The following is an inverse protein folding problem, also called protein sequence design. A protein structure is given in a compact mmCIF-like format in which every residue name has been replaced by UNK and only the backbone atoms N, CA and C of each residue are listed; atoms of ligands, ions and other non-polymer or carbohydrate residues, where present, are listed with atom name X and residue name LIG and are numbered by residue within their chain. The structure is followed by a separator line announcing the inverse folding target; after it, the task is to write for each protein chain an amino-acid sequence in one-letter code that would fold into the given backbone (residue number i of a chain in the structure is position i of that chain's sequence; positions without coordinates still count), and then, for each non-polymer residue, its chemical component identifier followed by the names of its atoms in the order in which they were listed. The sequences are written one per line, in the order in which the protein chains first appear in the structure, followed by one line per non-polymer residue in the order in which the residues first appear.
data_IF_821952461146
#
_entry.id   IF_821952461146
#
_cell.length_a   1.000
_cell.length_b   1.000
_cell.length_c   1.000
_cell.angle_alpha   90.00
_cell.angle_beta   90.00
_cell.angle_gamma   90.00
#
_symmetry.space_group_name_H-M   'P 1'
#
loop_
_entity.id
_entity.type
_entity.pdbx_description
1 polymer ?
#
# COMPACT_ATOMS: atom_id res chain seq x y z
N UNK A 1 -14.77 46.02 57.20
CA UNK A 1 -15.46 45.32 55.41
C UNK A 1 -14.44 45.06 55.19
N UNK A 2 -13.97 43.53 54.62
CA UNK A 2 -13.08 43.23 53.67
C UNK A 2 -13.25 42.97 53.17
N UNK A 3 -13.47 42.91 51.71
CA UNK A 3 -14.19 42.53 50.26
C UNK A 3 -13.11 41.70 49.80
N UNK A 4 -13.20 40.55 49.53
CA UNK A 4 -12.18 39.34 49.06
C UNK A 4 -12.67 39.89 47.52
N UNK A 5 -11.62 39.66 47.25
CA UNK A 5 -11.93 39.26 45.07
C UNK A 5 -11.35 38.15 45.14
N UNK A 6 -12.49 37.46 44.51
CA UNK A 6 -12.30 36.38 43.96
C UNK A 6 -11.64 36.21 42.70
N UNK A 7 -10.68 35.92 42.42
CA UNK A 7 -9.87 35.59 40.82
C UNK A 7 -10.18 34.57 40.37
N UNK A 8 -11.54 34.20 39.60
CA UNK A 8 -11.38 32.91 38.78
C UNK A 8 -9.86 32.83 37.68
N UNK A 9 -9.31 31.67 37.82
CA UNK A 9 -8.01 31.31 37.12
C UNK A 9 -9.37 30.48 36.41
N UNK A 10 -9.48 30.87 34.75
CA UNK A 10 -9.86 30.54 33.63
C UNK A 10 -8.69 29.60 33.02
N UNK A 11 -8.77 28.25 33.33
CA UNK A 11 -7.44 27.65 32.77
C UNK A 11 -7.87 26.88 31.59
N UNK A 12 -8.03 27.79 30.22
CA UNK A 12 -7.48 27.39 29.04
C UNK A 12 -6.31 26.18 28.78
N UNK A 13 -7.36 25.07 28.43
CA UNK A 13 -6.76 23.65 27.86
C UNK A 13 -6.57 23.77 26.51
N UNK A 14 -5.88 24.18 26.08
CA UNK A 14 -5.59 24.20 24.98
C UNK A 14 -5.40 22.75 24.08
N UNK A 15 -6.00 22.39 23.74
CA UNK A 15 -6.24 20.81 22.99
C UNK A 15 -4.95 21.46 21.70
N UNK A 16 -3.41 21.02 21.67
CA UNK A 16 -3.07 21.11 20.85
C UNK A 16 -3.99 19.89 19.47
N UNK A 17 -4.78 20.11 18.26
CA UNK A 17 -5.34 19.54 17.58
C UNK A 17 -3.86 19.08 16.71
N UNK A 18 -3.35 18.31 16.81
CA UNK A 18 -2.28 17.91 16.03
C UNK A 18 -2.40 17.11 14.82
N UNK A 19 -2.73 18.50 13.55
CA UNK A 19 -3.17 17.99 12.45
C UNK A 19 -2.64 17.12 11.46
N UNK A 20 -2.71 15.69 11.82
CA UNK A 20 -2.66 14.75 10.97
C UNK A 20 -2.42 16.00 9.50
N UNK A 21 -0.44 15.69 9.04
CA UNK A 21 -0.44 15.65 7.65
C UNK A 21 -0.62 14.68 6.20
N UNK A 22 -1.80 14.30 5.90
CA UNK A 22 -1.60 13.46 5.04
C UNK A 22 -1.08 13.45 3.98
N UNK A 23 -0.01 13.04 3.39
CA UNK A 23 0.69 13.09 2.43
C UNK A 23 0.08 11.93 1.30
N UNK A 24 0.01 12.92 0.17
CA UNK A 24 -0.49 12.41 -0.89
C UNK A 24 0.10 12.80 -2.34
N UNK A 25 0.71 11.61 -2.68
CA UNK A 25 0.15 10.39 -3.07
C UNK A 25 1.34 9.75 -1.64
N UNK A 26 0.60 8.39 -1.15
CA UNK A 26 1.00 7.32 -0.39
C UNK A 26 2.45 6.98 -0.85
N UNK A 27 2.75 6.24 -1.76
CA UNK A 27 3.68 5.91 -2.45
C UNK A 27 3.96 7.09 -3.44
N UNK A 28 5.38 7.78 -3.67
CA UNK A 28 6.01 8.56 -4.22
C UNK A 28 7.41 8.12 -4.96
N UNK A 29 7.69 7.24 -4.96
CA UNK A 29 8.97 6.69 -5.69
C UNK A 29 8.69 5.46 -6.61
N UNK A 30 7.75 5.11 -6.83
CA UNK A 30 7.50 4.02 -8.01
C UNK A 30 6.10 4.31 -8.24
N UNK A 31 5.40 3.69 -9.56
CA UNK A 31 4.04 3.93 -9.96
C UNK A 31 3.81 2.90 -9.63
N UNK A 32 2.41 3.12 -9.13
CA UNK A 32 1.78 2.17 -8.52
C UNK A 32 -0.53 2.32 -8.72
N UNK A 33 -0.74 0.95 -9.56
CA UNK A 33 -1.80 1.17 -9.40
C UNK A 33 -3.18 -0.42 -8.49
N UNK A 34 -4.36 0.14 -8.54
CA UNK A 34 -5.26 -1.27 -8.11
C UNK A 34 -4.95 -1.68 -6.78
N UNK A 35 -4.89 -0.86 -5.62
CA UNK A 35 -4.08 -1.14 -4.45
C UNK A 35 -5.12 -1.74 -3.80
N UNK A 36 -5.23 -3.15 -3.09
CA UNK A 36 -5.89 -3.37 -1.60
C UNK A 36 -5.96 -2.97 -0.51
N UNK A 37 -6.53 -2.48 0.38
CA UNK A 37 -5.70 -2.22 1.71
C UNK A 37 -6.48 -3.27 2.51
N UNK A 38 -5.75 -3.76 3.98
CA UNK A 38 -6.34 -4.53 4.40
C UNK A 38 -5.44 -4.27 5.65
N UNK A 39 -6.68 -4.48 7.07
CA UNK A 39 -5.57 -4.40 8.48
C UNK A 39 -5.77 -6.02 8.95
N UNK A 40 -4.40 -6.14 9.35
CA UNK A 40 -3.76 -6.96 10.20
C UNK A 40 -3.18 -6.73 11.29
N UNK A 41 -3.75 -7.43 12.50
CA UNK A 41 -3.25 -6.81 13.95
C UNK A 41 -3.26 -5.63 14.10
N UNK A 42 -4.44 -4.46 13.64
CA UNK A 42 -4.18 -3.26 14.10
C UNK A 42 -3.37 -2.42 13.25
N UNK A 43 -2.70 -2.52 12.41
CA UNK A 43 -1.75 -2.08 11.31
C UNK A 43 -2.23 -2.12 9.87
N UNK A 44 -2.32 -1.39 8.87
CA UNK A 44 -2.59 -1.27 8.04
C UNK A 44 -1.99 -1.63 6.92
N UNK A 45 -2.52 -2.45 5.63
CA UNK A 45 -1.35 -2.95 4.97
C UNK A 45 -1.90 -3.15 3.24
N UNK A 46 -1.18 -2.06 2.74
CA UNK A 46 -1.47 -1.80 1.32
C UNK A 46 -0.90 -2.87 -0.10
N UNK A 47 -1.26 -3.48 -0.56
CA UNK A 47 -0.87 -4.09 -1.54
C UNK A 47 -1.17 -3.83 -3.41
N UNK A 48 -0.60 -2.64 -3.52
CA UNK A 48 -0.67 -2.09 -4.48
C UNK A 48 -0.18 -3.21 -6.24
N UNK A 49 -0.50 -3.12 -7.41
CA UNK A 49 0.63 -3.63 -8.26
C UNK A 49 0.94 -2.15 -8.81
N UNK A 50 2.63 -3.04 -9.54
CA UNK A 50 4.09 -1.63 -9.19
C UNK A 50 3.96 -1.94 -10.75
N UNK A 51 3.41 -0.79 -11.27
CA UNK A 51 3.76 -0.24 -12.74
C UNK A 51 5.16 -0.24 -13.24
N UNK A 52 6.01 -0.77 -14.05
CA UNK A 52 7.02 -0.06 -14.93
C UNK A 52 6.69 0.13 -16.31
N UNK A 53 7.62 0.56 -16.79
CA UNK A 53 7.86 0.89 -18.39
C UNK A 53 8.23 -0.06 -19.23
N UNK A 54 6.84 -0.56 -19.82
CA UNK A 54 7.19 -1.99 -20.84
C UNK A 54 8.63 -2.17 -21.23
N UNK A 55 8.77 -3.61 -21.02
CA UNK A 55 10.35 -3.48 -21.79
C UNK A 55 10.35 -4.13 -22.88
N UNK A 56 8.90 -4.54 -23.30
CA UNK A 56 8.67 -5.82 -24.41
C UNK A 56 7.76 -4.40 -25.30
N UNK A 57 7.34 -3.56 -25.01
CA UNK A 57 6.44 -2.65 -26.28
C UNK A 57 6.27 -1.23 -25.59
N UNK A 58 7.50 -0.39 -25.50
CA UNK A 58 7.62 0.72 -24.77
C UNK A 58 6.84 1.94 -25.04
N UNK A 59 6.88 1.75 -26.61
CA UNK A 59 5.41 2.10 -27.53
C UNK A 59 4.22 2.50 -27.06
N UNK A 60 4.07 1.40 -26.92
CA UNK A 60 2.14 1.02 -26.44
C UNK A 60 1.73 1.37 -25.62
N UNK A 61 3.03 1.98 -24.40
CA UNK A 61 2.02 2.53 -23.09
C UNK A 61 1.11 2.03 -23.00
N UNK A 62 1.41 0.23 -22.71
CA UNK A 62 0.38 -0.61 -22.03
C UNK A 62 0.86 -0.79 -19.88
N UNK A 63 -0.33 -1.50 -19.92
CA UNK A 63 -0.25 -1.99 -17.93
C UNK A 63 0.98 -2.75 -17.95
N UNK A 64 2.00 -2.42 -17.28
CA UNK A 64 3.16 -3.45 -17.47
C UNK A 64 3.49 -3.73 -15.67
N UNK A 65 3.28 -4.44 -15.50
CA UNK A 65 3.36 -4.93 -13.81
C UNK A 65 4.00 -6.05 -13.76
N UNK A 66 5.61 -6.15 -12.91
CA UNK A 66 6.49 -7.50 -12.81
C UNK A 66 6.45 -7.96 -11.71
N UNK A 67 6.33 -7.29 -10.73
CA UNK A 67 6.03 -7.35 -9.79
C UNK A 67 4.76 -6.76 -8.23
N UNK A 68 4.86 -7.44 -7.05
CA UNK A 68 4.33 -6.71 -5.78
C UNK A 68 5.13 -6.07 -4.83
N UNK A 69 4.69 -5.04 -4.22
CA UNK A 69 5.42 -4.32 -2.65
C UNK A 69 4.11 -4.57 -2.23
N UNK A 70 4.34 -4.55 -0.46
CA UNK A 70 3.74 -4.34 0.36
C UNK A 70 4.03 -3.02 1.31
N UNK A 71 2.94 -2.19 1.59
CA UNK A 71 3.18 -0.97 2.43
C UNK A 71 2.12 -1.39 3.21
N UNK A 72 3.25 -1.01 4.96
CA UNK A 72 1.97 -0.56 5.69
C UNK A 72 1.87 0.64 6.81
N UNK A 73 1.29 0.72 7.46
CA UNK A 73 0.74 1.77 8.57
C UNK A 73 0.74 1.91 9.75
N UNK A 74 1.00 2.66 10.67
CA UNK A 74 -0.06 2.48 12.05
C UNK A 74 -0.80 3.67 12.25
N UNK A 75 -0.44 4.51 11.16
CA UNK A 75 -0.74 6.23 11.31
C UNK A 75 -1.54 6.97 10.37
N UNK A 76 -1.52 6.15 8.76
CA UNK A 76 -2.30 6.55 7.68
C UNK A 76 -1.11 7.76 7.13
N UNK A 77 -0.51 7.95 8.04
CA UNK A 77 0.78 9.52 7.44
C UNK A 77 2.39 8.88 7.42
N UNK A 78 2.79 7.92 8.36
CA UNK A 78 3.58 7.31 8.19
C UNK A 78 3.87 5.90 7.70
N UNK A 79 4.40 5.82 6.00
CA UNK A 79 4.73 4.34 5.48
C UNK A 79 5.67 3.49 5.48
N UNK A 80 5.90 2.53 5.86
CA UNK A 80 7.01 1.37 5.43
C UNK A 80 6.71 0.76 4.13
N UNK A 81 7.87 0.74 3.24
CA UNK A 81 7.73 0.03 2.01
C UNK A 81 8.94 -1.42 2.65
N UNK A 82 7.82 -2.48 2.14
CA UNK A 82 8.42 -3.92 2.74
C UNK A 82 9.54 -4.50 1.37
N UNK A 83 8.94 -3.95 0.41
CA UNK A 83 10.14 -4.04 -1.20
C UNK A 83 8.96 -5.35 -1.63
N UNK A 84 9.93 -5.74 -2.70
CA UNK A 84 9.21 -6.54 -3.52
C UNK A 84 9.09 -7.89 -2.84
N UNK A 85 7.66 -8.65 -2.44
CA UNK A 85 6.93 -9.91 -1.72
C UNK A 85 6.92 -10.89 -2.86
N UNK A 86 6.98 -10.39 -4.31
CA UNK A 86 6.33 -11.54 -5.40
C UNK A 86 7.01 -11.20 -6.73
N UNK A 87 7.45 -11.60 -7.59
CA UNK A 87 8.07 -10.93 -8.65
C UNK A 87 7.61 -12.24 -9.87
N UNK A 88 7.39 -11.76 -11.06
CA UNK A 88 6.91 -12.67 -12.07
C UNK A 88 7.58 -14.10 -12.48
N UNK A 89 8.82 -13.98 -12.19
CA UNK A 89 10.20 -14.81 -12.45
C UNK A 89 9.63 -16.18 -11.34
N UNK A 90 9.10 -15.63 -9.75
CA UNK A 90 8.58 -17.17 -9.02
C UNK A 90 7.71 -17.73 -9.52
N UNK A 91 6.83 -17.04 -10.65
CA UNK A 91 5.47 -17.76 -10.62
C UNK A 91 5.68 -18.63 -11.60
N UNK A 92 5.40 -20.43 -10.89
CA UNK A 92 5.58 -21.31 -11.75
C UNK A 92 5.05 -21.57 -13.07
N UNK A 93 3.49 -21.24 -13.40
CA UNK A 93 2.78 -21.14 -14.36
C UNK A 93 2.66 -20.23 -14.78
N UNK A 94 2.86 -19.15 -14.50
CA UNK A 94 3.02 -17.38 -14.98
C UNK A 94 3.99 -17.19 -16.26
N UNK A 95 3.89 -16.36 -17.48
CA UNK A 95 4.55 -16.34 -18.56
C UNK A 95 5.80 -14.98 -17.79
N UNK A 96 6.73 -15.45 -17.85
CA UNK A 96 7.58 -14.32 -16.79
C UNK A 96 8.31 -13.18 -18.25
N UNK A 97 7.21 -13.31 -19.14
CA UNK A 97 7.40 -12.04 -20.20
C UNK A 97 5.52 -11.05 -20.68
N UNK A 98 5.37 -11.52 -19.46
CA UNK A 98 3.76 -10.91 -19.88
C UNK A 98 3.37 -9.47 -18.98
N UNK A 99 4.30 -9.19 -17.96
CA UNK A 99 4.25 -8.14 -17.45
C UNK A 99 2.28 -8.22 -17.06
N UNK A 100 2.05 -9.23 -16.20
CA UNK A 100 0.09 -8.85 -16.17
C UNK A 100 0.21 -9.19 -15.07
N UNK A 101 1.15 -8.78 -13.76
CA UNK A 101 1.05 -9.13 -12.00
C UNK A 101 -0.24 -7.67 -11.47
N UNK A 102 -1.42 -7.66 -12.53
CA UNK A 102 -2.43 -6.91 -12.15
C UNK A 102 -3.32 -6.71 -10.42
N UNK A 103 -3.58 -5.91 -10.45
CA UNK A 103 -4.92 -5.65 -9.17
C UNK A 103 -4.31 -7.44 -8.14
N UNK A 104 -3.96 -6.75 -6.75
CA UNK A 104 -3.80 -8.16 -5.68
C UNK A 104 -4.85 -8.34 -4.55
N UNK A 105 -4.72 -9.42 -4.26
CA UNK A 105 -5.68 -9.00 -2.42
C UNK A 105 -5.03 -9.82 -1.37
N UNK A 106 -5.16 -9.99 -0.96
CA UNK A 106 -4.61 -10.52 0.63
C UNK A 106 -6.11 -10.64 1.77
N UNK A 107 -5.82 -12.62 2.08
CA UNK A 107 -6.58 -12.30 2.85
C UNK A 107 -6.24 -13.34 4.64
N UNK A 108 -6.76 -12.79 5.61
CA UNK A 108 -5.94 -13.40 6.97
C UNK A 108 -6.83 -14.64 6.88
N UNK A 109 -6.48 -15.49 7.25
CA UNK A 109 -7.06 -17.30 7.53
C UNK A 109 -6.51 -18.44 8.38
N UNK A 110 -6.64 -18.42 9.80
CA UNK A 110 -6.19 -19.40 10.40
C UNK A 110 -4.71 -18.83 11.41
N UNK A 111 -4.56 -17.57 11.16
CA UNK A 111 -3.18 -17.60 11.04
C UNK A 111 -2.30 -17.43 10.13
N UNK A 112 -2.49 -17.46 9.11
CA UNK A 112 -1.93 -17.50 7.77
C UNK A 112 -2.33 -16.40 6.29
N UNK A 113 -1.33 -15.73 5.95
CA UNK A 113 -2.14 -14.64 5.01
C UNK A 113 -2.00 -15.80 3.43
N UNK A 114 -3.12 -15.11 2.54
CA UNK A 114 -3.57 -15.64 1.42
C UNK A 114 -3.24 -14.61 0.23
N UNK A 115 -2.42 -14.55 -0.42
CA UNK A 115 -1.67 -13.63 -1.55
C UNK A 115 -2.84 -14.05 -2.78
N UNK A 116 -3.43 -12.79 -3.08
CA UNK A 116 -4.02 -13.41 -4.62
C UNK A 116 -3.78 -12.25 -5.54
N UNK A 117 -3.47 -12.73 -6.70
CA UNK A 117 -2.72 -12.16 -7.82
C UNK A 117 -3.21 -12.51 -8.95
N UNK A 118 -3.70 -11.64 -10.11
CA UNK A 118 -3.33 -12.22 -11.43
C UNK A 118 -2.34 -12.32 -12.16
N UNK A 119 -2.10 -13.35 -13.47
CA UNK A 119 -0.92 -13.60 -14.18
C UNK A 119 -1.18 -14.26 -15.33
N UNK A 120 -0.66 -13.77 -16.58
CA UNK A 120 -0.95 -14.42 -17.44
C UNK A 120 -0.12 -16.02 -17.98
N UNK A 121 -0.93 -17.04 -17.90
CA UNK A 121 -0.34 -18.20 -18.44
C UNK A 121 0.52 -18.72 -19.18
N UNK A 122 1.67 -19.38 -18.75
CA UNK A 122 2.88 -19.96 -20.04
C UNK A 122 1.98 -20.50 -21.10
N UNK A 123 2.62 -19.71 -22.35
CA UNK A 123 1.82 -20.55 -23.56
C UNK A 123 2.08 -22.05 -23.41
N UNK A 124 1.43 -22.53 -24.15
CA UNK A 124 1.31 -24.11 -24.08
C UNK A 124 2.61 -24.83 -25.04
N UNK A 125 2.83 -25.37 -24.59
CA UNK A 125 3.85 -26.32 -25.71
C UNK A 125 3.40 -26.78 -26.60
N UNK A 126 3.23 -26.51 -27.62
CA UNK A 126 2.61 -26.93 -29.08
C UNK A 126 3.53 -28.07 -29.85
#
# INVERSE_FOLDING_TARGET
MTILKQFAILSILATTVSAAKAQNPIINHQFSADPTARVFNGRIYLFPSHDIISPVEPEKKWFSMADYHVFSSDNLTDWTDHGVILSQEQVPWGNPKAYSMWAPDCVEKDGKYYFFFPDAPKPLAT
#
